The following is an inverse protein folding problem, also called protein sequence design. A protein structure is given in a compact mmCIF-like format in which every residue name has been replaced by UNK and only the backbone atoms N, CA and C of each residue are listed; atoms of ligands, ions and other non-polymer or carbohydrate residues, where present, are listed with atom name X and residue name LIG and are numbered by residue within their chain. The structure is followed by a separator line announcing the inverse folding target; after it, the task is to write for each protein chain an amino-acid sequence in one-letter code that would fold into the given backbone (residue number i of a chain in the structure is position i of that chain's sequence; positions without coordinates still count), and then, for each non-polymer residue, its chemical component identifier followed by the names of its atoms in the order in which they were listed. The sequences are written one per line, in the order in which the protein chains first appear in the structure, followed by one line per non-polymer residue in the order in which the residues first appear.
data_IF_446449776272
#
_entry.id   IF_446449776272
#
_cell.length_a   1.000
_cell.length_b   1.000
_cell.length_c   1.000
_cell.angle_alpha   90.00
_cell.angle_beta   90.00
_cell.angle_gamma   90.00
#
_symmetry.space_group_name_H-M   'P 1'
#
loop_
_entity.id
_entity.type
_entity.pdbx_description
1 polymer ?
#
# COMPACT_ATOMS: atom_id res chain seq x y z
N UNK A 1 54.87 -16.32 -76.48
CA UNK A 1 53.66 -15.33 -77.20
C UNK A 1 53.65 -13.60 -76.88
N UNK A 2 53.78 -12.99 -78.22
CA UNK A 2 52.97 -13.00 -79.09
C UNK A 2 51.86 -11.87 -77.78
N UNK A 3 51.81 -10.99 -78.57
CA UNK A 3 51.91 -10.14 -80.01
C UNK A 3 51.93 -8.27 -80.17
N UNK A 4 52.78 -7.61 -80.53
CA UNK A 4 52.25 -5.99 -81.12
C UNK A 4 52.12 -5.04 -80.04
N UNK A 5 52.47 -3.73 -80.54
CA UNK A 5 53.41 -3.15 -81.31
C UNK A 5 53.08 -1.43 -81.25
N UNK A 6 54.96 -1.11 -81.96
CA UNK A 6 54.61 -0.04 -83.43
C UNK A 6 54.67 1.26 -82.21
N UNK A 7 55.91 2.02 -82.04
CA UNK A 7 56.20 3.48 -82.45
C UNK A 7 54.54 4.74 -82.23
N UNK A 8 55.46 5.77 -81.64
CA UNK A 8 56.43 7.22 -82.11
C UNK A 8 56.57 7.65 -80.96
N UNK A 9 57.64 8.25 -81.74
CA UNK A 9 58.07 10.24 -80.78
C UNK A 9 56.97 11.13 -81.13
N UNK A 10 56.77 11.71 -80.41
CA UNK A 10 56.12 12.87 -80.90
C UNK A 10 56.36 14.15 -79.93
N UNK A 11 56.69 15.17 -80.27
CA UNK A 11 56.94 16.44 -79.80
C UNK A 11 56.03 16.85 -78.53
N UNK A 12 57.03 17.21 -77.31
CA UNK A 12 56.83 18.43 -76.45
C UNK A 12 56.05 19.36 -77.31
N UNK A 13 54.24 19.71 -76.33
CA UNK A 13 53.78 20.83 -76.90
C UNK A 13 53.64 21.47 -75.70
N UNK A 14 53.86 22.53 -75.02
CA UNK A 14 53.31 23.23 -73.91
C UNK A 14 51.92 23.67 -74.41
N UNK A 15 50.65 23.09 -73.09
CA UNK A 15 49.73 23.76 -72.92
C UNK A 15 49.62 24.09 -71.40
N UNK A 16 49.45 25.37 -71.20
CA UNK A 16 49.31 25.62 -70.13
C UNK A 16 47.50 25.18 -70.16
N UNK A 17 47.60 24.49 -68.94
CA UNK A 17 46.48 23.96 -68.16
C UNK A 17 45.30 24.63 -67.54
N UNK A 18 44.57 25.55 -67.68
CA UNK A 18 43.41 26.44 -67.28
C UNK A 18 42.93 25.56 -66.39
N UNK A 19 43.09 25.77 -64.99
CA UNK A 19 41.99 24.66 -63.81
C UNK A 19 40.87 25.82 -63.49
N UNK A 20 39.98 25.26 -64.23
CA UNK A 20 38.82 26.37 -63.51
C UNK A 20 38.39 25.66 -62.45
N UNK A 21 38.84 26.66 -61.23
CA UNK A 21 39.05 26.42 -59.98
C UNK A 21 37.12 26.92 -59.45
N UNK A 22 36.86 26.15 -59.79
CA UNK A 22 34.89 26.13 -58.73
C UNK A 22 35.16 26.70 -57.70
N UNK A 23 35.46 27.89 -57.48
CA UNK A 23 35.04 28.52 -55.67
C UNK A 23 34.02 27.77 -54.98
N UNK A 24 34.24 26.63 -53.96
CA UNK A 24 33.56 26.11 -53.28
C UNK A 24 32.50 27.15 -52.68
N UNK A 25 31.52 27.49 -53.01
CA UNK A 25 30.29 28.43 -52.32
C UNK A 25 30.45 28.13 -50.99
N UNK A 26 30.68 28.98 -49.71
CA UNK A 26 30.81 29.29 -48.41
C UNK A 26 29.46 28.74 -47.74
N UNK A 27 29.78 27.62 -46.93
CA UNK A 27 28.98 26.84 -46.21
C UNK A 27 28.22 28.02 -45.48
N UNK A 28 26.46 27.49 -45.47
CA UNK A 28 25.02 28.34 -45.20
C UNK A 28 25.95 29.20 -43.48
N UNK A 29 26.57 28.50 -42.86
CA UNK A 29 27.16 29.41 -41.39
C UNK A 29 28.10 30.22 -42.17
N UNK A 30 29.29 30.11 -42.39
CA UNK A 30 30.26 31.04 -43.02
C UNK A 30 29.40 32.19 -43.69
N UNK A 31 28.20 32.36 -44.55
CA UNK A 31 27.58 33.16 -45.30
C UNK A 31 26.96 33.92 -44.34
N UNK A 32 25.88 33.60 -43.34
CA UNK A 32 25.10 34.06 -42.51
C UNK A 32 25.94 34.43 -41.41
N UNK A 33 27.08 34.26 -40.63
CA UNK A 33 28.06 34.96 -39.97
C UNK A 33 29.18 36.25 -40.69
N UNK A 34 29.17 36.08 -42.06
CA UNK A 34 29.17 37.11 -42.68
C UNK A 34 28.07 38.81 -43.13
N UNK A 35 27.23 38.38 -43.27
CA UNK A 35 25.71 38.96 -43.26
C UNK A 35 25.99 39.40 -42.09
N UNK A 36 25.50 38.99 -40.79
CA UNK A 36 25.95 39.43 -39.25
C UNK A 36 26.71 40.15 -39.01
N UNK A 37 28.39 40.14 -39.53
CA UNK A 37 28.86 41.11 -39.08
C UNK A 37 28.58 42.40 -39.88
N UNK A 38 28.34 42.24 -41.22
CA UNK A 38 28.15 43.55 -42.09
C UNK A 38 26.90 44.16 -41.34
N UNK A 39 26.11 43.92 -40.56
CA UNK A 39 25.08 44.72 -39.80
C UNK A 39 25.31 46.28 -39.39
N UNK A 40 24.95 47.17 -39.83
CA UNK A 40 25.17 48.58 -39.38
C UNK A 40 24.71 48.96 -38.09
N UNK A 41 25.39 48.09 -37.06
CA UNK A 41 24.49 48.45 -35.06
C UNK A 41 24.18 50.25 -35.51
N UNK A 42 24.78 51.08 -35.61
CA UNK A 42 24.46 52.85 -35.13
C UNK A 42 23.14 52.78 -35.80
N UNK A 43 22.55 52.09 -36.93
CA UNK A 43 21.22 52.18 -37.38
C UNK A 43 20.08 52.21 -36.62
N UNK A 44 19.49 52.47 -35.78
CA UNK A 44 17.96 52.62 -34.83
C UNK A 44 17.33 50.99 -35.43
N UNK A 45 16.76 51.44 -36.66
CA UNK A 45 16.15 50.33 -37.91
C UNK A 45 16.95 48.55 -36.98
N UNK A 46 17.90 48.68 -37.39
CA UNK A 46 18.68 47.71 -37.48
C UNK A 46 18.61 47.08 -35.82
N UNK A 47 18.97 48.07 -34.72
CA UNK A 47 18.76 47.79 -33.32
C UNK A 47 17.45 47.14 -33.10
N UNK A 48 16.24 48.00 -33.20
CA UNK A 48 15.38 47.34 -33.08
C UNK A 48 14.54 46.33 -33.47
N UNK A 49 15.28 45.85 -35.15
CA UNK A 49 14.94 44.14 -35.48
C UNK A 49 15.95 43.21 -34.86
N UNK A 50 17.10 43.83 -34.03
CA UNK A 50 17.59 42.86 -33.00
C UNK A 50 17.22 42.40 -32.33
N UNK A 51 16.60 43.34 -31.51
CA UNK A 51 15.70 43.54 -30.35
C UNK A 51 14.61 42.69 -30.48
N UNK A 52 13.56 42.82 -31.47
CA UNK A 52 12.50 41.79 -32.07
C UNK A 52 12.56 40.78 -32.04
N UNK A 53 13.54 40.79 -33.20
CA UNK A 53 14.16 38.98 -33.11
C UNK A 53 14.61 38.00 -31.82
N UNK A 54 15.51 38.67 -30.38
CA UNK A 54 15.74 38.33 -29.45
C UNK A 54 14.83 38.30 -28.78
N UNK A 55 13.45 39.10 -28.48
CA UNK A 55 12.59 39.31 -27.55
C UNK A 55 11.71 38.03 -28.35
N UNK A 56 11.34 38.00 -29.76
CA UNK A 56 10.77 36.93 -30.34
C UNK A 56 11.23 35.21 -30.16
N UNK A 57 12.34 35.00 -30.46
CA UNK A 57 13.50 34.03 -29.75
C UNK A 57 13.31 33.70 -27.82
N UNK A 58 13.37 34.49 -27.24
CA UNK A 58 12.86 34.24 -26.22
C UNK A 58 11.65 33.98 -25.52
N UNK A 59 10.76 34.52 -25.96
CA UNK A 59 9.08 34.40 -26.17
C UNK A 59 9.03 32.95 -26.22
N UNK A 60 9.49 32.40 -27.63
CA UNK A 60 9.05 31.39 -28.52
C UNK A 60 10.33 30.19 -27.20
N UNK A 61 11.26 30.18 -26.73
CA UNK A 61 12.00 29.71 -25.75
C UNK A 61 11.48 29.53 -24.42
N UNK A 62 10.48 30.24 -23.67
CA UNK A 62 10.20 30.36 -22.88
C UNK A 62 8.63 29.49 -22.95
N UNK A 63 7.90 29.57 -24.39
CA UNK A 63 6.62 29.25 -24.65
C UNK A 63 7.29 27.51 -24.58
N UNK A 64 8.07 26.99 -25.60
CA UNK A 64 8.52 25.76 -25.65
C UNK A 64 9.16 24.71 -23.92
N UNK A 65 9.69 25.93 -23.36
CA UNK A 65 9.82 25.44 -22.10
C UNK A 65 8.65 25.00 -21.09
N UNK A 66 7.82 26.21 -21.02
CA UNK A 66 6.47 25.96 -20.50
C UNK A 66 5.63 24.54 -21.22
N UNK A 67 5.65 24.52 -22.63
CA UNK A 67 5.02 23.35 -23.31
C UNK A 67 5.86 22.07 -22.69
N UNK A 68 7.02 22.04 -22.70
CA UNK A 68 7.51 20.59 -22.33
C UNK A 68 7.22 20.42 -20.80
N UNK A 69 7.37 21.42 -19.75
CA UNK A 69 6.68 21.39 -18.22
C UNK A 69 5.38 21.38 -17.87
N UNK A 70 4.74 21.55 -19.09
CA UNK A 70 3.01 20.92 -18.84
C UNK A 70 2.88 19.93 -19.42
N UNK A 71 3.80 19.37 -20.48
CA UNK A 71 3.73 18.02 -21.15
C UNK A 71 4.03 17.15 -20.59
N UNK A 72 5.03 17.14 -19.42
CA UNK A 72 6.02 16.60 -18.72
C UNK A 72 5.51 16.25 -17.34
N UNK A 73 4.11 16.94 -17.05
CA UNK A 73 3.19 16.97 -15.99
C UNK A 73 2.02 16.01 -16.20
N UNK A 74 1.59 15.48 -17.35
CA UNK A 74 0.52 15.04 -17.48
C UNK A 74 0.87 13.01 -17.07
N UNK A 75 -0.20 12.68 -16.58
CA UNK A 75 -0.78 11.48 -16.57
C UNK A 75 0.03 10.58 -17.47
N UNK A 76 -0.40 10.63 -18.79
CA UNK A 76 -0.13 10.12 -20.13
C UNK A 76 1.65 10.27 -20.01
N UNK A 77 2.14 11.04 -19.99
CA UNK A 77 3.60 10.67 -19.67
C UNK A 77 4.11 10.35 -18.55
N UNK A 78 3.76 9.98 -17.39
CA UNK A 78 3.70 9.22 -16.65
C UNK A 78 3.68 7.78 -17.17
N UNK A 79 2.74 7.45 -17.30
CA UNK A 79 2.38 6.21 -18.04
C UNK A 79 3.37 5.93 -18.88
N UNK A 80 4.09 6.64 -19.58
CA UNK A 80 5.29 5.97 -20.94
C UNK A 80 6.67 5.09 -19.79
N UNK A 81 6.26 5.28 -18.20
CA UNK A 81 7.50 4.33 -17.75
C UNK A 81 6.47 3.55 -17.22
N UNK A 82 6.75 1.55 -17.51
CA UNK A 82 6.45 0.77 -17.16
C UNK A 82 5.84 0.00 -15.49
N UNK A 83 6.94 1.10 -14.82
CA UNK A 83 7.12 1.18 -13.04
C UNK A 83 5.93 2.05 -12.79
N UNK A 84 5.45 2.58 -13.81
CA UNK A 84 4.12 3.30 -12.75
C UNK A 84 2.68 2.70 -13.59
N UNK A 85 2.69 1.80 -14.16
CA UNK A 85 1.37 0.95 -14.09
C UNK A 85 0.99 0.87 -12.99
N UNK A 86 1.19 0.25 -11.93
CA UNK A 86 -0.19 0.42 -10.37
C UNK A 86 -0.28 1.82 -10.31
N UNK A 87 0.72 2.61 -10.25
CA UNK A 87 0.42 3.96 -9.60
C UNK A 87 -0.72 4.88 -10.77
N UNK A 88 -0.56 4.05 -12.06
CA UNK A 88 -1.84 5.30 -13.47
C UNK A 88 -3.00 4.42 -13.38
N UNK A 89 -2.84 2.78 -13.43
CA UNK A 89 -3.81 2.17 -13.39
C UNK A 89 -4.87 2.54 -11.89
N UNK A 90 -4.23 2.40 -11.07
CA UNK A 90 -4.85 2.96 -9.98
C UNK A 90 -5.97 4.46 -9.73
N UNK A 91 -5.09 5.20 -10.19
CA UNK A 91 -5.33 6.60 -10.70
C UNK A 91 -6.42 6.71 -11.54
N UNK A 92 -6.49 5.93 -12.95
CA UNK A 92 -7.11 5.91 -13.77
C UNK A 92 -8.66 5.10 -13.25
N UNK A 93 -8.90 4.22 -11.95
CA UNK A 93 -9.74 4.19 -11.66
C UNK A 93 -10.58 4.70 -10.32
N UNK A 94 -9.83 5.71 -9.76
CA UNK A 94 -10.02 6.94 -8.83
C UNK A 94 -10.77 7.74 -9.55
N UNK A 95 -11.68 8.35 -8.08
CA UNK A 95 -12.48 9.63 -8.73
C UNK A 95 -11.57 10.76 -8.56
N UNK A 96 -10.04 10.85 -8.95
CA UNK A 96 -9.11 11.36 -9.04
C UNK A 96 -8.94 11.38 -10.44
N UNK A 97 -9.25 10.63 -11.53
CA UNK A 97 -8.53 10.29 -13.05
C UNK A 97 -8.88 11.52 -14.00
N UNK A 98 -9.33 12.49 -13.78
CA UNK A 98 -9.07 14.19 -14.27
C UNK A 98 -8.49 14.98 -14.10
N UNK A 99 -7.74 15.10 -12.80
CA UNK A 99 -6.16 15.98 -12.41
C UNK A 99 -5.24 15.49 -13.55
N UNK A 100 -4.34 15.94 -12.93
CA UNK A 100 -3.06 15.85 -13.06
C UNK A 100 -2.32 15.08 -12.23
N UNK A 101 -1.42 14.02 -12.12
CA UNK A 101 -0.44 13.78 -10.70
C UNK A 101 0.20 14.59 -10.29
N UNK A 102 0.80 15.84 -10.68
CA UNK A 102 1.23 16.58 -10.17
C UNK A 102 1.10 17.81 -9.55
N UNK A 103 -0.77 17.64 -9.73
CA UNK A 103 -1.50 18.18 -8.66
C UNK A 103 -1.66 17.89 -6.91
N UNK A 104 -1.14 16.74 -6.99
CA UNK A 104 -1.16 16.01 -5.91
C UNK A 104 0.65 16.11 -4.96
N UNK A 105 1.16 15.22 -6.41
CA UNK A 105 2.78 14.91 -5.95
C UNK A 105 3.39 15.94 -6.06
N UNK A 106 3.18 17.40 -6.73
CA UNK A 106 4.03 18.59 -5.88
C UNK A 106 3.07 19.73 -5.52
N UNK A 107 4.05 20.37 -4.20
CA UNK A 107 3.38 21.74 -3.61
C UNK A 107 2.67 22.46 -4.48
N UNK A 108 2.10 23.81 -4.73
CA UNK A 108 1.65 24.45 -5.84
C UNK A 108 3.10 25.65 -5.84
N UNK A 109 3.26 26.06 -6.43
CA UNK A 109 4.30 26.93 -7.00
C UNK A 109 5.51 26.77 -8.17
N UNK A 110 6.00 27.81 -8.67
CA UNK A 110 6.68 28.00 -9.49
C UNK A 110 8.24 27.21 -9.18
N UNK A 111 8.43 27.66 -8.29
CA UNK A 111 10.10 26.82 -7.39
C UNK A 111 9.64 25.51 -7.14
N UNK A 112 8.69 24.99 -6.64
CA UNK A 112 8.78 23.65 -6.04
C UNK A 112 7.96 23.14 -7.80
N UNK A 113 7.91 23.29 -8.33
CA UNK A 113 7.79 22.32 -9.48
C UNK A 113 9.00 22.58 -10.40
N UNK A 114 9.54 23.83 -10.18
CA UNK A 114 11.22 23.23 -11.27
C UNK A 114 11.82 22.68 -10.23
N UNK A 115 11.85 22.86 -8.56
CA UNK A 115 12.65 21.86 -7.85
C UNK A 115 12.33 19.99 -8.04
N UNK A 116 11.21 20.10 -7.89
CA UNK A 116 10.83 18.68 -8.27
C UNK A 116 10.97 17.66 -9.53
N UNK A 117 11.22 18.54 -10.72
CA UNK A 117 11.46 18.20 -11.64
C UNK A 117 13.14 17.91 -12.11
N UNK A 118 13.73 19.12 -11.59
CA UNK A 118 15.44 18.34 -11.12
C UNK A 118 15.29 16.85 -10.25
N UNK A 119 14.86 17.02 -9.46
CA UNK A 119 14.78 15.54 -8.18
C UNK A 119 14.14 14.85 -8.92
N UNK A 120 13.47 14.63 -10.29
CA UNK A 120 12.93 13.70 -10.80
C UNK A 120 14.31 13.25 -11.86
N UNK A 121 14.52 13.95 -12.05
CA UNK A 121 15.90 13.36 -13.06
C UNK A 121 16.96 11.62 -12.04
N UNK A 122 16.68 11.64 -11.05
CA UNK A 122 16.81 10.51 -9.87
C UNK A 122 15.86 9.15 -10.30
N UNK A 123 14.14 9.89 -11.09
CA UNK A 123 13.65 8.32 -11.59
C UNK A 123 13.83 8.12 -12.69
N UNK A 124 14.48 8.85 -13.52
CA UNK A 124 15.18 9.02 -14.90
C UNK A 124 16.52 7.36 -14.88
N UNK A 125 17.36 7.98 -13.75
CA UNK A 125 18.48 7.28 -13.59
C UNK A 125 18.20 5.69 -13.10
N UNK A 126 16.68 5.86 -12.09
CA UNK A 126 16.71 4.72 -11.55
C UNK A 126 16.05 3.85 -13.00
N UNK A 127 15.03 4.79 -13.44
CA UNK A 127 14.56 3.72 -15.06
C UNK A 127 15.76 3.10 -15.43
N UNK A 128 16.62 3.26 -15.84
CA UNK A 128 17.55 2.83 -16.78
C UNK A 128 18.81 2.18 -15.64
N UNK A 129 19.06 2.09 -14.91
CA UNK A 129 19.38 1.52 -13.82
C UNK A 129 19.27 0.10 -13.35
N UNK A 130 17.98 0.05 -13.04
CA UNK A 130 17.03 -0.77 -12.06
C UNK A 130 16.02 0.02 -10.91
N UNK A 131 14.73 0.38 -10.98
CA UNK A 131 14.23 0.70 -9.58
C UNK A 131 14.30 -0.23 -8.30
N UNK A 132 13.97 0.56 -7.05
CA UNK A 132 14.21 -0.03 -6.18
C UNK A 132 13.13 -1.05 -6.46
N UNK A 133 12.42 -2.30 -5.68
CA UNK A 133 11.64 -3.53 -5.71
C UNK A 133 11.53 -3.34 -3.99
N UNK A 134 9.73 -3.01 -3.74
CA UNK A 134 8.66 -2.47 -4.35
C UNK A 134 9.17 -0.77 -4.39
N UNK A 135 8.55 -0.05 -5.27
CA UNK A 135 8.92 1.61 -5.53
C UNK A 135 7.81 1.99 -3.83
N UNK A 136 8.70 2.41 -3.25
CA UNK A 136 7.74 3.15 -2.26
C UNK A 136 8.08 4.70 -2.24
N UNK A 137 6.68 5.39 -1.68
CA UNK A 137 6.50 6.94 -1.39
C UNK A 137 7.28 7.42 -0.05
N UNK A 138 8.53 8.02 -0.39
CA UNK A 138 9.29 8.38 0.43
C UNK A 138 9.27 9.69 1.22
N UNK A 139 8.44 10.65 0.82
CA UNK A 139 7.75 12.23 0.29
C UNK A 139 6.40 11.91 0.75
N UNK A 140 5.75 12.16 1.95
CA UNK A 140 4.65 12.55 1.55
C UNK A 140 3.56 13.45 1.07
N UNK A 141 2.39 13.38 0.25
CA UNK A 141 1.48 14.67 0.09
C UNK A 141 0.97 15.72 0.93
N UNK A 142 1.31 16.82 0.84
CA UNK A 142 1.11 17.77 1.66
C UNK A 142 -0.33 18.68 1.68
N UNK A 143 -0.91 18.62 2.76
CA UNK A 143 -2.23 19.03 3.01
C UNK A 143 -2.32 20.50 1.82
N UNK A 144 -1.87 21.38 1.69
CA UNK A 144 -2.07 21.96 0.93
C UNK A 144 -2.21 21.47 -0.97
N UNK A 145 -1.82 20.86 -0.97
CA UNK A 145 -2.20 19.85 -1.89
C UNK A 145 -3.71 19.55 -2.51
N UNK A 146 -4.00 18.95 -1.10
CA UNK A 146 -5.60 18.55 -1.00
C UNK A 146 -6.19 19.92 -1.06
N UNK A 147 -6.13 21.00 -0.28
CA UNK A 147 -6.65 22.28 0.22
C UNK A 147 -7.30 23.13 -1.39
N UNK A 148 -6.13 23.26 -2.44
CA UNK A 148 -6.45 23.63 -3.71
C UNK A 148 -8.19 23.32 -4.34
N UNK A 149 -8.48 22.03 -3.86
CA UNK A 149 -9.51 21.54 -4.47
C UNK A 149 -10.58 21.00 -3.04
N UNK A 150 -10.21 21.28 -1.82
CA UNK A 150 -10.91 20.29 -0.73
C UNK A 150 -10.72 21.34 0.26
N UNK A 151 -12.42 22.04 0.77
CA UNK A 151 -12.31 22.77 1.93
C UNK A 151 -12.22 22.35 3.14
N UNK A 152 -11.72 23.02 4.12
CA UNK A 152 -11.30 22.22 5.80
C UNK A 152 -12.44 21.90 6.08
N UNK A 153 -13.44 22.98 6.01
CA UNK A 153 -14.36 22.77 7.07
C UNK A 153 -15.66 21.66 6.21
N UNK A 154 -15.45 20.67 6.45
CA UNK A 154 -16.16 19.41 6.00
C UNK A 154 -17.05 18.95 7.34
N UNK A 155 -18.83 19.33 7.52
CA UNK A 155 -18.97 18.57 8.77
C UNK A 155 -19.52 17.22 8.25
N UNK A 156 -19.65 16.83 7.24
CA UNK A 156 -19.73 14.94 6.61
C UNK A 156 -18.82 14.80 5.80
N UNK A 157 -17.97 13.48 6.04
CA UNK A 157 -17.30 12.63 5.21
C UNK A 157 -18.09 11.98 4.11
N UNK A 158 -16.89 11.88 3.48
CA UNK A 158 -17.77 11.35 1.95
C UNK A 158 -18.54 9.59 1.96
N UNK A 159 -19.71 9.67 1.42
CA UNK A 159 -20.70 8.65 2.18
C UNK A 159 -20.28 7.69 2.62
N UNK A 160 -21.37 7.03 3.41
CA UNK A 160 -21.04 6.17 4.35
C UNK A 160 -21.40 6.08 5.80
N UNK A 161 -21.23 5.25 6.66
CA UNK A 161 -21.52 5.25 8.37
C UNK A 161 -20.79 5.59 9.21
N UNK A 162 -19.85 7.14 8.97
CA UNK A 162 -18.28 7.27 9.60
C UNK A 162 -18.67 8.71 9.88
N UNK A 163 -18.47 9.22 11.72
CA UNK A 163 -18.47 10.52 11.54
C UNK A 163 -17.43 10.48 12.00
N UNK A 164 -16.54 11.63 11.10
CA UNK A 164 -15.41 12.48 11.43
C UNK A 164 -15.41 14.20 11.24
N UNK A 165 -14.78 14.74 12.96
CA UNK A 165 -14.97 15.80 12.62
C UNK A 165 -13.42 16.38 12.07
N UNK A 166 -13.83 16.79 11.12
CA UNK A 166 -12.54 17.35 10.48
C UNK A 166 -11.83 18.58 10.69
N UNK A 167 -12.52 19.59 11.33
CA UNK A 167 -12.14 20.95 11.98
C UNK A 167 -11.29 20.49 12.68
N UNK A 168 -11.79 19.36 13.75
CA UNK A 168 -10.73 19.12 14.92
C UNK A 168 -9.82 18.36 14.68
N UNK A 169 -9.53 17.60 13.45
CA UNK A 169 -8.49 16.60 13.12
C UNK A 169 -7.28 17.57 12.46
N UNK A 170 -8.35 18.60 11.99
CA UNK A 170 -7.02 19.80 11.06
C UNK A 170 -6.57 21.05 11.96
N UNK A 171 -7.15 21.02 13.12
CA UNK A 171 -6.69 22.08 14.24
C UNK A 171 -5.75 21.19 14.34
N UNK A 172 -5.52 20.21 14.95
CA UNK A 172 -4.15 19.13 15.49
C UNK A 172 -3.12 19.09 14.39
N UNK A 173 -3.02 19.48 13.08
CA UNK A 173 -2.34 19.78 11.75
C UNK A 173 -2.68 18.15 10.85
N UNK A 174 -3.45 17.18 11.25
CA UNK A 174 -2.99 16.01 11.16
C UNK A 174 -2.85 16.21 9.28
N UNK A 175 -1.48 15.38 9.03
CA UNK A 175 -2.21 14.90 7.40
C UNK A 175 -3.14 14.47 6.54
N UNK A 176 -3.77 14.77 5.52
CA UNK A 176 -4.77 14.42 5.30
C UNK A 176 -4.83 13.16 4.63
N UNK A 177 -3.30 12.84 4.12
CA UNK A 177 -3.17 11.53 3.84
C UNK A 177 -3.01 10.14 4.85
N UNK A 178 -2.95 10.95 6.26
CA UNK A 178 -2.63 9.70 7.46
C UNK A 178 -4.08 9.20 7.25
N UNK A 179 -5.40 9.66 7.12
CA UNK A 179 -6.58 8.62 6.83
C UNK A 179 -6.94 8.15 5.01
N UNK A 180 -6.08 9.47 4.01
CA UNK A 180 -6.90 9.19 3.28
C UNK A 180 -5.63 8.37 1.73
N UNK A 181 -4.58 7.88 2.42
CA UNK A 181 -3.24 7.48 2.11
C UNK A 181 -4.15 6.44 0.30
N UNK A 182 -5.14 5.70 0.31
CA UNK A 182 -6.01 5.31 -0.59
C UNK A 182 -5.94 5.26 -1.97
N UNK A 183 -6.47 7.05 -1.18
CA UNK A 183 -7.75 7.63 -1.95
C UNK A 183 -7.36 7.63 -3.86
N UNK A 184 -6.23 8.02 -4.27
CA UNK A 184 -5.86 7.61 -5.66
C UNK A 184 -5.41 6.03 -6.39
N UNK A 185 -4.55 5.56 -5.04
CA UNK A 185 -3.41 4.33 -5.49
C UNK A 185 -3.83 3.43 -4.53
N UNK A 186 -5.36 2.73 -4.25
CA UNK A 186 -5.86 2.15 -3.95
C UNK A 186 -4.44 1.21 -3.00
N UNK A 187 -4.26 1.29 -1.82
CA UNK A 187 -2.80 1.47 -0.70
C UNK A 187 -1.83 0.44 -1.75
N UNK A 188 -1.44 0.31 -3.10
CA UNK A 188 -0.70 -0.74 -3.36
C UNK A 188 0.89 -1.41 -3.04
N UNK A 189 1.57 -0.12 -2.71
CA UNK A 189 2.54 -0.58 -1.57
C UNK A 189 2.44 -0.97 -0.27
N UNK A 190 1.34 -0.95 0.61
CA UNK A 190 0.84 -1.34 1.74
C UNK A 190 0.26 -2.82 1.52
N UNK A 191 -0.60 -3.20 0.46
CA UNK A 191 -0.49 -4.43 0.16
C UNK A 191 0.36 -5.40 -0.49
N UNK A 192 1.27 -4.89 -1.09
CA UNK A 192 2.65 -5.50 -1.74
C UNK A 192 2.79 -5.61 -3.39
N UNK A 193 1.85 -5.03 -4.09
CA UNK A 193 1.30 -5.36 -5.30
C UNK A 193 1.87 -4.33 -6.28
N UNK A 194 2.92 -3.98 -6.11
CA UNK A 194 4.06 -3.02 -6.37
C UNK A 194 5.42 -3.35 -7.00
N UNK A 195 5.43 -4.92 -6.66
CA UNK A 195 6.59 -5.20 -6.98
C UNK A 195 6.85 -5.60 -8.71
N UNK A 196 8.29 -5.74 -8.91
CA UNK A 196 8.80 -6.05 -10.30
C UNK A 196 7.82 -7.28 -10.77
N UNK A 197 7.65 -8.03 -10.18
CA UNK A 197 6.93 -9.36 -10.57
C UNK A 197 5.38 -8.84 -11.22
N UNK A 198 4.75 -7.69 -10.06
CA UNK A 198 3.06 -7.45 -10.32
C UNK A 198 2.90 -6.48 -11.67
N UNK A 199 3.85 -5.74 -11.90
CA UNK A 199 3.53 -4.68 -13.07
C UNK A 199 3.03 -4.92 -14.46
N UNK A 200 3.53 -6.42 -14.94
CA UNK A 200 2.47 -6.49 -16.07
C UNK A 200 0.64 -6.89 -15.86
N UNK A 201 0.68 -7.21 -14.51
CA UNK A 201 -0.86 -7.71 -14.31
C UNK A 201 -1.69 -5.95 -14.25
N UNK A 202 -0.91 -4.87 -14.06
CA UNK A 202 -1.49 -3.85 -14.05
C UNK A 202 -1.71 -3.03 -15.40
N UNK A 203 -3.12 -3.96 -15.67
CA UNK A 203 -3.75 -3.64 -16.83
C UNK A 203 -5.31 -2.88 -16.68
N UNK A 204 -6.20 -2.19 -17.64
CA UNK A 204 -7.17 -1.56 -17.49
C UNK A 204 -8.06 -2.82 -17.26
N UNK A 205 -8.37 -3.92 -17.69
CA UNK A 205 -8.94 -5.24 -17.46
C UNK A 205 -8.83 -5.64 -16.39
N UNK A 206 -7.84 -5.62 -15.85
CA UNK A 206 -7.62 -5.94 -14.21
C UNK A 206 -7.90 -5.03 -12.79
N UNK A 207 -8.02 -3.89 -13.77
CA UNK A 207 -8.27 -2.37 -12.66
C UNK A 207 -9.49 -3.05 -10.92
N UNK A 208 -10.47 -3.10 -12.17
CA UNK A 208 -12.11 -3.33 -11.60
C UNK A 208 -11.98 -4.83 -10.51
N UNK A 209 -11.00 -5.16 -10.43
CA UNK A 209 -10.51 -6.40 -9.91
C UNK A 209 -9.72 -6.07 -8.81
N UNK A 210 -8.50 -5.36 -8.76
CA UNK A 210 -7.46 -4.64 -8.38
C UNK A 210 -8.02 -3.56 -6.91
N UNK A 211 -8.96 -2.65 -7.98
CA UNK A 211 -9.31 -1.33 -7.27
C UNK A 211 -10.29 -1.71 -6.31
N UNK A 212 -10.94 -1.91 -5.29
CA UNK A 212 -11.82 -2.07 -4.54
C UNK A 212 -12.01 -0.84 -3.81
N UNK A 213 -13.68 -0.62 -3.61
CA UNK A 213 -13.59 0.59 -1.98
C UNK A 213 -12.87 0.35 -0.84
N UNK A 214 -12.37 -1.54 -0.56
CA UNK A 214 -12.10 -1.06 0.43
C UNK A 214 -10.58 -0.85 0.71
N UNK A 215 -10.14 -1.20 -0.63
CA UNK A 215 -8.64 -0.29 -0.23
C UNK A 215 -8.26 1.44 -0.80
N UNK A 216 -9.64 2.00 -1.24
CA UNK A 216 -9.51 3.19 -1.82
C UNK A 216 -9.86 4.03 -0.47
N UNK A 217 -11.03 3.81 0.76
CA UNK A 217 -11.17 3.95 1.91
C UNK A 217 -10.26 3.97 3.25
N UNK A 218 -10.22 4.87 3.75
CA UNK A 218 -9.31 4.86 5.27
C UNK A 218 -9.72 3.28 5.89
N UNK A 219 -9.03 2.01 6.84
CA UNK A 219 -9.25 1.02 6.86
C UNK A 219 -9.40 1.17 8.30
N UNK A 220 -10.68 0.83 9.39
CA UNK A 220 -10.91 1.56 10.58
C UNK A 220 -9.43 1.61 12.08
N UNK A 221 -8.91 0.33 11.58
CA UNK A 221 -7.59 0.01 12.25
C UNK A 221 -6.51 1.68 11.89
N UNK A 222 -6.74 2.16 10.84
CA UNK A 222 -6.03 3.32 10.69
C UNK A 222 -6.52 4.43 12.17
N UNK A 223 -7.95 4.55 12.00
CA UNK A 223 -8.54 5.49 13.14
C UNK A 223 -8.40 4.95 14.62
N UNK A 224 -8.15 3.57 14.76
CA UNK A 224 -8.34 3.22 15.84
C UNK A 224 -6.58 2.81 16.51
N UNK A 225 -5.67 2.93 15.98
CA UNK A 225 -4.14 2.75 16.48
C UNK A 225 -4.10 4.65 16.68
N UNK A 226 -4.41 5.53 15.81
CA UNK A 226 -4.24 6.70 16.11
C UNK A 226 -5.04 7.46 17.29
N UNK A 227 -6.24 6.78 17.65
CA UNK A 227 -6.84 7.48 18.87
C UNK A 227 -6.50 6.98 20.16
N UNK A 228 -6.11 5.59 20.25
CA UNK A 228 -5.26 4.33 21.05
C UNK A 228 -4.35 5.24 21.56
N UNK A 229 -3.15 5.60 20.40
CA UNK A 229 -2.48 6.63 20.76
C UNK A 229 -2.37 7.36 20.62
N UNK A 230 -3.75 8.58 20.31
CA UNK A 230 -3.54 9.81 21.63
C UNK A 230 -4.31 9.39 23.09
N UNK A 231 -5.35 8.15 23.62
CA UNK A 231 -5.84 8.31 24.83
C UNK A 231 -3.72 8.04 25.09
N UNK A 232 -3.34 7.35 25.07
CA UNK A 232 -2.10 7.49 25.67
C UNK A 232 -0.83 9.05 26.36
N UNK A 233 -1.54 9.52 24.89
CA UNK A 233 -0.91 10.88 25.27
C UNK A 233 0.16 11.39 23.81
N UNK A 234 0.32 10.17 22.75
CA UNK A 234 1.12 10.50 21.84
C UNK A 234 0.26 11.13 20.60
N UNK A 235 1.12 11.68 19.90
CA UNK A 235 0.51 12.34 18.67
C UNK A 235 1.31 11.73 17.19
N UNK A 236 0.97 10.31 17.04
CA UNK A 236 1.83 9.88 16.03
C UNK A 236 1.97 10.67 14.64
N UNK A 237 1.23 11.36 14.25
CA UNK A 237 0.79 12.21 12.78
C UNK A 237 2.64 13.37 12.59
N UNK A 238 2.92 13.19 14.20
CA UNK A 238 3.67 14.17 14.05
C UNK A 238 5.31 13.45 13.73
N UNK A 239 5.33 12.59 13.22
CA UNK A 239 6.06 11.88 12.43
C UNK A 239 5.54 11.68 10.93
N UNK A 240 6.01 11.87 9.87
CA UNK A 240 5.53 11.82 8.89
C UNK A 240 5.89 10.20 7.98
N UNK A 241 6.48 9.23 8.67
CA UNK A 241 6.85 7.96 8.70
C UNK A 241 5.55 7.33 8.95
N UNK A 242 5.11 7.54 9.70
CA UNK A 242 3.42 7.30 10.10
C UNK A 242 2.24 7.25 9.30
N UNK A 243 2.16 8.43 8.18
CA UNK A 243 1.59 8.44 6.93
C UNK A 243 1.56 7.90 5.72
N UNK A 244 2.72 7.02 6.06
CA UNK A 244 3.57 6.54 4.79
C UNK A 244 3.51 4.88 5.13
N UNK A 245 3.81 4.41 3.72
CA UNK A 245 4.37 2.85 3.79
C UNK A 245 5.44 2.29 4.43
N UNK A 246 5.58 1.27 4.71
CA UNK A 246 7.07 0.81 5.35
C UNK A 246 7.94 0.84 4.26
N UNK A 247 8.81 1.96 4.18
CA UNK A 247 10.33 1.44 3.36
C UNK A 247 11.05 0.33 4.00
N UNK A 248 10.98 -0.43 2.87
CA UNK A 248 12.07 -1.86 3.14
C UNK A 248 13.53 -1.09 2.46
N UNK A 249 13.94 -0.40 1.80
CA UNK A 249 15.38 -0.01 1.19
C UNK A 249 16.09 0.49 2.23
N UNK A 250 17.28 -0.56 2.28
CA UNK A 250 18.18 -0.21 3.33
C UNK A 250 18.01 -1.41 4.15
N UNK A 251 17.19 -2.44 4.25
CA UNK A 251 17.17 -3.58 5.07
C UNK A 251 17.59 -4.47 4.07
N UNK A 252 19.18 -4.40 3.88
CA UNK A 252 20.00 -5.92 3.06
C UNK A 252 19.18 -7.05 3.39
N UNK A 253 19.09 -7.84 3.34
CA UNK A 253 18.73 -9.27 3.20
C UNK A 253 19.78 -9.79 4.07
N UNK A 254 20.55 -9.83 5.59
CA UNK A 254 20.67 -10.90 6.12
C UNK A 254 20.01 -11.93 6.58
N UNK A 255 20.10 -12.97 5.96
CA UNK A 255 19.30 -14.42 6.60
C UNK A 255 21.07 -15.01 7.44
N UNK A 256 20.68 -14.13 8.88
CA UNK A 256 21.58 -14.41 9.74
C UNK A 256 22.57 -13.33 10.02
N UNK A 257 22.75 -13.15 11.52
CA UNK A 257 23.36 -11.85 12.10
C UNK A 257 22.57 -10.29 12.20
N UNK A 258 22.15 -10.09 13.06
CA UNK A 258 21.44 -9.07 13.77
C UNK A 258 22.19 -7.38 13.29
N UNK A 259 21.22 -6.08 13.85
CA UNK A 259 22.03 -4.92 14.53
C UNK A 259 23.09 -4.43 12.95
N UNK A 260 23.26 -3.03 13.10
CA UNK A 260 22.78 -1.81 13.26
C UNK A 260 22.37 -0.96 12.05
N UNK A 261 21.61 -0.31 11.77
CA UNK A 261 20.87 1.03 12.76
C UNK A 261 19.51 1.46 11.81
N UNK A 262 19.12 2.86 12.35
CA UNK A 262 18.21 3.40 11.35
C UNK A 262 16.75 4.04 11.57
N UNK A 263 16.82 4.23 12.87
CA UNK A 263 15.56 5.13 13.47
C UNK A 263 14.35 5.14 12.96
N UNK A 264 13.60 4.10 13.73
CA UNK A 264 12.06 4.07 14.68
C UNK A 264 11.89 4.10 15.80
N UNK A 265 12.42 6.11 16.51
CA UNK A 265 12.64 6.47 17.83
C UNK A 265 11.16 6.14 18.47
N UNK A 266 10.27 5.19 18.17
CA UNK A 266 9.19 4.61 19.30
C UNK A 266 9.36 3.36 19.69
N UNK A 267 10.50 2.36 19.43
CA UNK A 267 10.70 0.96 19.75
C UNK A 267 10.89 1.01 21.10
N UNK A 268 10.01 1.14 22.19
CA UNK A 268 11.10 0.56 23.38
C UNK A 268 11.91 -0.51 23.73
N UNK A 269 13.36 -0.45 24.04
CA UNK A 269 14.52 -1.06 24.59
C UNK A 269 14.44 -2.74 24.09
N UNK A 270 13.17 -3.16 24.62
CA UNK A 270 12.77 -4.84 24.67
C UNK A 270 12.68 -5.11 23.21
N UNK A 271 11.55 -4.15 22.43
CA UNK A 271 11.32 -4.98 21.35
C UNK A 271 12.03 -5.27 20.40
N UNK A 272 13.03 -3.87 19.79
CA UNK A 272 14.11 -4.37 18.83
C UNK A 272 14.88 -5.74 19.15
N UNK A 273 14.98 -6.66 20.26
CA UNK A 273 15.67 -7.91 20.22
C UNK A 273 14.71 -9.05 20.25
N UNK A 274 13.48 -8.81 19.71
CA UNK A 274 12.58 -10.18 19.35
C UNK A 274 13.02 -10.96 18.46
N UNK A 275 12.88 -12.03 18.22
CA UNK A 275 12.25 -13.00 16.56
C UNK A 275 11.29 -12.25 15.84
N UNK A 276 11.22 -13.12 14.58
CA UNK A 276 9.70 -12.47 14.14
C UNK A 276 8.87 -12.91 14.71
N UNK A 277 9.01 -14.19 14.92
CA UNK A 277 7.93 -15.03 15.87
C UNK A 277 7.76 -14.22 17.37
N UNK A 278 8.20 -13.73 17.89
CA UNK A 278 7.91 -13.10 19.14
C UNK A 278 7.73 -11.73 18.98
N UNK A 279 7.80 -10.74 17.47
CA UNK A 279 7.23 -9.87 17.28
C UNK A 279 6.30 -9.81 16.47
N UNK A 280 5.75 -11.01 16.33
CA UNK A 280 4.45 -11.23 16.01
C UNK A 280 3.13 -11.39 17.05
N UNK A 281 4.02 -12.20 17.92
CA UNK A 281 3.36 -12.62 19.43
C UNK A 281 3.13 -10.91 19.61
N UNK A 282 4.01 -9.78 20.24
CA UNK A 282 3.90 -8.62 20.79
C UNK A 282 2.89 -7.75 19.77
N UNK A 283 3.11 -7.64 18.61
CA UNK A 283 1.70 -7.22 17.86
C UNK A 283 0.35 -8.03 17.51
N UNK A 284 0.12 -9.31 17.91
CA UNK A 284 -0.98 -9.87 17.89
C UNK A 284 -1.71 -9.40 19.13
N UNK A 285 -0.49 -9.59 20.59
CA UNK A 285 -0.91 -9.13 21.65
C UNK A 285 -1.42 -7.55 21.74
N UNK A 286 -0.78 -6.72 21.20
CA UNK A 286 -0.94 -5.32 21.26
C UNK A 286 -2.69 -5.18 20.16
N UNK A 287 -2.91 -5.89 19.33
CA UNK A 287 -4.05 -5.93 18.35
C UNK A 287 -5.17 -6.47 19.24
N UNK A 288 -5.06 -7.73 20.28
CA UNK A 288 -6.11 -7.53 21.65
C UNK A 288 -6.41 -6.68 22.23
N UNK A 289 -5.14 -6.02 22.70
CA UNK A 289 -5.44 -4.66 23.76
C UNK A 289 -6.47 -3.96 22.97
N UNK A 290 -6.01 -3.56 22.01
CA UNK A 290 -6.83 -2.91 21.51
C UNK A 290 -7.80 -2.93 21.21
N UNK A 291 -8.55 -4.09 20.32
CA UNK A 291 -9.94 -4.46 20.41
C UNK A 291 -10.58 -4.49 21.80
N UNK A 292 -10.19 -5.10 22.91
CA UNK A 292 -10.58 -5.02 23.90
C UNK A 292 -11.19 -3.50 25.05
N UNK A 293 -10.05 -2.78 24.23
CA UNK A 293 -10.69 -1.25 24.13
C UNK A 293 -11.74 -0.96 23.59
N UNK A 294 -12.28 -0.84 22.54
CA UNK A 294 -13.15 -0.78 21.20
C UNK A 294 -14.53 -1.54 21.57
N UNK A 295 -14.55 -2.69 22.32
CA UNK A 295 -15.33 -3.25 22.74
C UNK A 295 -16.19 -2.85 24.14
N UNK A 296 -15.07 -1.55 24.42
CA UNK A 296 -15.95 -1.16 25.97
C UNK A 296 -15.80 -2.29 27.05
N UNK A 297 -14.99 -3.07 27.17
CA UNK A 297 -14.33 -3.91 28.21
C UNK A 297 -13.56 -3.02 29.40
N UNK A 298 -12.71 -2.24 28.53
CA UNK A 298 -11.71 -1.49 29.17
C UNK A 298 -11.60 -0.31 30.01
N UNK A 299 -11.64 -0.13 31.48
CA UNK A 299 -12.49 1.14 32.34
C UNK A 299 -11.16 1.76 32.74
N UNK A 300 -10.40 2.63 31.72
CA UNK A 300 -9.32 3.27 31.80
C UNK A 300 -9.31 4.86 31.43
N UNK A 301 -9.25 6.02 32.15
CA UNK A 301 -9.53 7.40 31.63
C UNK A 301 -9.09 7.24 30.06
N UNK A 302 -10.05 7.29 29.21
CA UNK A 302 -10.06 7.66 27.81
C UNK A 302 -10.30 8.75 27.36
N UNK A 303 -9.24 9.87 26.44
CA UNK A 303 -9.85 11.01 26.24
C UNK A 303 -10.90 10.92 25.39
N UNK A 304 -10.77 9.80 24.32
CA UNK A 304 -11.54 10.09 22.95
C UNK A 304 -12.40 8.84 23.04
N UNK A 305 -13.44 9.03 23.32
CA UNK A 305 -14.43 7.35 23.36
C UNK A 305 -14.05 6.28 22.17
N UNK A 306 -13.89 5.23 22.76
CA UNK A 306 -13.66 3.97 21.37
C UNK A 306 -14.70 3.21 21.55
N UNK A 307 -15.49 3.33 21.47
CA UNK A 307 -17.33 2.86 21.58
C UNK A 307 -17.54 2.98 20.18
N UNK A 308 -18.55 2.22 19.32
CA UNK A 308 -18.90 1.95 17.69
C UNK A 308 -19.82 3.61 17.34
N UNK A 309 -20.53 4.21 18.47
CA UNK A 309 -21.13 4.97 17.76
C UNK A 309 -20.55 6.39 18.08
N UNK A 310 -19.45 6.46 18.71
CA UNK A 310 -18.77 7.46 18.64
C UNK A 310 -17.92 7.88 16.83
N UNK A 311 -17.76 6.95 16.62
CA UNK A 311 -17.15 6.87 15.11
C UNK A 311 -18.60 6.33 14.14
N UNK A 312 -19.32 6.08 14.05
CA UNK A 312 -20.20 5.47 13.55
C UNK A 312 -21.44 6.10 13.72
N UNK A 313 -22.65 5.94 12.77
CA UNK A 313 -23.92 6.84 12.58
C UNK A 313 -25.23 5.68 12.91
N UNK A 314 -24.67 4.43 12.19
CA UNK A 314 -25.54 3.48 12.72
C UNK A 314 -25.05 1.79 12.46
N UNK A 315 -24.62 1.44 13.48
CA UNK A 315 -24.14 0.19 13.83
C UNK A 315 -25.16 -1.06 14.30
N UNK A 316 -25.50 -1.80 12.95
CA UNK A 316 -26.50 -2.61 12.92
C UNK A 316 -25.76 -4.20 13.65
N UNK A 317 -25.70 -3.84 15.13
CA UNK A 317 -25.15 -4.84 15.68
C UNK A 317 -26.65 -6.41 15.77
N UNK A 318 -26.43 -7.23 15.38
CA UNK A 318 -26.86 -8.18 15.29
C UNK A 318 -27.60 -8.66 16.72
N UNK A 319 -28.94 -8.74 16.46
CA UNK A 319 -29.91 -9.05 17.52
C UNK A 319 -29.51 -10.31 18.47
N UNK A 320 -28.74 -11.27 17.96
CA UNK A 320 -27.99 -12.58 19.02
C UNK A 320 -27.00 -11.55 20.34
N UNK A 321 -27.24 -10.49 19.80
CA UNK A 321 -25.88 -10.01 20.72
C UNK A 321 -26.66 -9.06 22.09
N UNK A 322 -28.23 -9.58 22.27
CA UNK A 322 -29.03 -8.92 23.15
C UNK A 322 -28.95 -10.46 23.97
N UNK A 323 -29.05 -11.56 23.48
CA UNK A 323 -29.52 -12.88 24.35
C UNK A 323 -28.48 -12.69 25.95
N UNK A 324 -29.10 -13.47 26.84
CA UNK A 324 -28.86 -13.53 28.02
C UNK A 324 -27.94 -14.90 27.69
N UNK A 325 -26.49 -14.83 28.51
CA UNK A 325 -25.53 -15.95 28.47
C UNK A 325 -25.01 -15.91 26.44
N UNK A 326 -25.39 -15.10 25.30
CA UNK A 326 -24.65 -15.57 24.52
C UNK A 326 -23.23 -15.83 24.48
N UNK A 327 -22.21 -15.33 25.04
CA UNK A 327 -20.96 -16.44 25.59
C UNK A 327 -20.66 -17.49 25.09
N UNK A 328 -22.48 -18.60 26.20
CA UNK A 328 -21.39 -20.00 25.80
C UNK A 328 -22.73 -20.49 25.37
N UNK A 329 -23.48 -19.68 23.94
CA UNK A 329 -24.59 -20.13 23.31
C UNK A 329 -24.23 -19.57 21.77
N UNK A 330 -23.54 -19.36 21.28
CA UNK A 330 -23.17 -18.45 20.02
C UNK A 330 -22.60 -19.16 19.54
N UNK A 331 -22.46 -20.26 19.16
CA UNK A 331 -21.22 -21.40 18.55
C UNK A 331 -22.29 -21.62 17.40
N UNK A 332 -23.60 -21.73 17.45
CA UNK A 332 -24.66 -22.16 16.35
C UNK A 332 -24.72 -20.96 15.79
N UNK A 333 -24.36 -19.95 15.85
CA UNK A 333 -24.65 -18.90 14.75
C UNK A 333 -23.55 -18.31 14.56
N UNK A 334 -22.46 -18.78 14.90
CA UNK A 334 -20.89 -18.68 14.57
C UNK A 334 -20.77 -19.75 13.16
N UNK A 335 -21.54 -21.24 13.37
CA UNK A 335 -21.78 -21.77 12.48
C UNK A 335 -22.45 -21.31 11.27
N UNK A 336 -23.48 -20.95 11.29
CA UNK A 336 -24.56 -20.61 10.40
C UNK A 336 -24.16 -19.25 9.66
N UNK A 337 -23.46 -18.51 10.47
CA UNK A 337 -23.46 -16.47 9.70
C UNK A 337 -21.94 -16.43 10.45
N UNK A 338 -20.66 -16.93 10.33
CA UNK A 338 -19.52 -16.34 10.61
C UNK A 338 -18.96 -15.38 9.89
N UNK A 339 -19.33 -14.73 8.46
CA UNK A 339 -19.36 -14.04 7.98
C UNK A 339 -20.04 -12.85 7.84
N UNK A 340 -20.70 -12.99 8.94
CA UNK A 340 -21.34 -11.10 9.58
C UNK A 340 -20.99 -11.15 10.87
N UNK A 341 -19.99 -12.04 11.29
CA UNK A 341 -19.40 -12.00 12.27
C UNK A 341 -18.37 -10.98 12.08
N UNK A 342 -17.78 -11.39 11.20
CA UNK A 342 -16.29 -11.33 10.71
C UNK A 342 -16.37 -9.91 9.92
N UNK A 343 -17.65 -9.64 9.40
CA UNK A 343 -17.99 -8.13 8.73
C UNK A 343 -17.55 -6.82 9.70
N UNK A 344 -17.75 -7.38 11.17
CA UNK A 344 -16.72 -5.94 12.50
C UNK A 344 -15.85 -6.95 12.96
N UNK A 345 -16.03 -8.47 12.88
CA UNK A 345 -15.15 -8.71 13.94
C UNK A 345 -13.44 -9.70 13.10
N UNK A 346 -13.32 -9.16 12.05
CA UNK A 346 -11.94 -9.41 11.69
C UNK A 346 -10.92 -8.45 11.88
N UNK A 347 -10.00 -9.03 12.22
CA UNK A 347 -8.16 -8.48 12.68
C UNK A 347 -8.04 -7.40 12.05
N UNK A 348 -8.02 -7.70 10.99
CA UNK A 348 -7.57 -6.87 9.17
C UNK A 348 -8.44 -5.42 9.22
N UNK A 349 -9.69 -5.37 10.27
CA UNK A 349 -10.52 -3.93 9.91
C UNK A 349 -9.77 -3.25 11.37
N UNK A 350 -9.25 -4.37 12.73
CA UNK A 350 -8.61 -3.31 13.70
C UNK A 350 -7.66 -2.98 13.51
N UNK A 351 -6.68 -3.57 12.85
CA UNK A 351 -4.97 -3.24 12.56
C UNK A 351 -4.97 -2.47 11.61
N UNK A 352 -4.06 -1.56 11.61
CA UNK A 352 -3.89 -0.30 10.91
C UNK A 352 -2.58 -0.95 9.39
N UNK A 353 -1.93 -1.88 9.39
CA UNK A 353 -1.18 -2.71 8.49
C UNK A 353 -1.88 -3.62 7.96
N UNK A 354 -2.17 -3.22 6.48
CA UNK A 354 -2.68 -4.32 5.98
C UNK A 354 -1.78 -5.62 5.46
N UNK A 355 -2.69 -6.82 4.87
CA UNK A 355 -1.73 -8.28 5.02
C UNK A 355 -1.03 -8.14 3.68
N UNK A 356 -0.05 -8.41 3.10
CA UNK A 356 0.51 -8.59 1.89
C UNK A 356 -1.06 -9.51 0.86
N UNK A 357 -0.67 -8.99 0.00
CA UNK A 357 -1.93 -10.06 -1.05
C UNK A 357 -1.02 -10.87 -2.66
N UNK A 358 -1.41 -11.74 -3.27
CA UNK A 358 -1.17 -12.10 -4.09
C UNK A 358 -1.99 -11.66 -5.56
N UNK A 359 -1.36 -11.18 -6.72
CA UNK A 359 -2.35 -10.59 -7.31
C UNK A 359 -2.61 -11.39 -8.53
N UNK A 360 -1.97 -12.67 -8.42
CA UNK A 360 -2.85 -13.20 -9.41
C UNK A 360 -3.97 -13.49 -8.77
N UNK A 361 -3.68 -14.34 -7.42
CA UNK A 361 -4.96 -14.81 -6.70
C UNK A 361 -6.43 -14.42 -6.47
N UNK A 362 -5.78 -12.63 -6.40
CA UNK A 362 -6.83 -11.55 -6.21
C UNK A 362 -7.72 -11.63 -8.30
N UNK A 363 -6.81 -11.97 -9.29
CA UNK A 363 -7.16 -11.99 -10.58
C UNK A 363 -7.85 -13.27 -10.46
N UNK A 364 -7.89 -14.18 -10.54
CA UNK A 364 -8.36 -15.44 -10.53
C UNK A 364 -9.60 -15.80 -9.68
N UNK A 365 -9.59 -15.36 -8.53
CA UNK A 365 -10.50 -15.26 -7.32
C UNK A 365 -11.86 -14.64 -8.08
N UNK A 366 -11.89 -13.55 -9.00
CA UNK A 366 -12.70 -12.55 -8.99
C UNK A 366 -13.77 -11.85 -8.41
N UNK A 367 -13.94 -10.69 -8.97
CA UNK A 367 -14.69 -9.97 -7.94
C UNK A 367 -15.88 -10.56 -7.31
N UNK A 368 -16.09 -11.59 -7.24
CA UNK A 368 -17.16 -12.40 -6.30
C UNK A 368 -16.90 -13.28 -4.96
N UNK A 369 -17.45 -12.05 -4.18
CA UNK A 369 -17.51 -12.97 -2.93
C UNK A 369 -17.81 -13.98 -2.75
N UNK A 370 -17.23 -15.11 -2.19
CA UNK A 370 -17.95 -16.41 -1.88
C UNK A 370 -18.92 -16.51 -1.19
N UNK A 371 -20.35 -16.94 -1.61
CA UNK A 371 -21.10 -17.32 -0.15
C UNK A 371 -20.70 -18.14 0.92
N UNK A 372 -21.18 -17.66 2.03
CA UNK A 372 -20.37 -18.85 3.05
C UNK A 372 -21.32 -19.73 2.99
N UNK A 373 -20.31 -21.28 3.75
CA UNK A 373 -20.42 -22.16 3.57
C UNK A 373 -20.64 -22.69 4.98
N UNK A 374 -21.56 -23.15 6.05
CA UNK A 374 -20.82 -23.49 7.25
C UNK A 374 -20.52 -24.58 7.76
N UNK A 375 -19.49 -24.00 8.42
CA UNK A 375 -18.42 -25.10 8.27
C UNK A 375 -17.62 -25.02 9.89
N UNK A 376 -17.78 -26.25 10.84
CA UNK A 376 -17.40 -26.22 11.77
C UNK A 376 -15.72 -25.93 12.16
N UNK A 377 -15.10 -26.45 11.06
CA UNK A 377 -13.83 -26.25 10.82
C UNK A 377 -13.06 -25.13 11.00
N UNK A 378 -13.87 -24.50 9.99
CA UNK A 378 -13.23 -23.16 9.83
C UNK A 378 -14.21 -22.07 10.62
N UNK A 379 -14.78 -22.50 11.78
CA UNK A 379 -15.38 -21.27 12.88
C UNK A 379 -14.06 -21.76 13.90
N UNK A 380 -13.87 -23.20 14.11
CA UNK A 380 -12.35 -23.66 14.53
C UNK A 380 -11.52 -22.49 14.60
N UNK A 381 -10.89 -23.08 13.46
CA UNK A 381 -9.63 -22.38 12.67
C UNK A 381 -9.85 -20.92 13.17
N UNK A 382 -10.15 -19.98 12.57
CA UNK A 382 -11.20 -18.32 13.11
C UNK A 382 -11.08 -18.17 14.56
N UNK A 383 -11.60 -19.11 14.90
CA UNK A 383 -11.86 -19.07 17.00
C UNK A 383 -10.18 -19.13 17.86
N UNK A 384 -9.28 -19.43 17.23
CA UNK A 384 -7.86 -19.63 17.50
C UNK A 384 -6.78 -18.49 16.47
N UNK A 385 -7.67 -18.65 15.33
CA UNK A 385 -6.03 -17.67 14.92
C UNK A 385 -6.55 -15.93 14.86
N UNK A 386 -7.80 -15.82 14.67
CA UNK A 386 -8.16 -14.55 14.95
C UNK A 386 -7.60 -13.91 16.76
N UNK A 387 -7.22 -12.80 16.30
CA UNK A 387 -7.17 -12.10 17.59
C UNK A 387 -8.49 -11.38 18.14
N UNK A 388 -9.58 -11.44 17.68
CA UNK A 388 -10.63 -11.14 18.30
C UNK A 388 -11.23 -12.44 18.83
N UNK A 389 -10.96 -13.53 18.57
CA UNK A 389 -11.68 -14.25 19.09
C UNK A 389 -10.85 -15.32 19.97
N UNK A 390 -9.35 -15.14 20.04
CA UNK A 390 -8.65 -15.89 20.98
C UNK A 390 -9.08 -15.34 22.36
N UNK A 391 -8.98 -13.79 22.19
CA UNK A 391 -9.54 -13.37 23.45
C UNK A 391 -10.70 -13.43 23.95
N UNK A 392 -11.22 -14.57 24.39
CA UNK A 392 -12.21 -15.22 24.57
C UNK A 392 -12.11 -16.66 24.66
N UNK A 393 -11.62 -17.25 23.48
CA UNK A 393 -11.66 -18.72 23.59
C UNK A 393 -10.48 -19.43 23.99
N UNK A 394 -8.93 -18.04 24.42
CA UNK A 394 -8.44 -18.50 25.12
C UNK A 394 -8.79 -18.74 26.54
N UNK A 395 -9.48 -18.28 27.07
CA UNK A 395 -10.00 -18.43 28.95
C UNK A 395 -10.61 -19.67 28.92
N UNK A 396 -10.29 -19.77 30.21
CA UNK A 396 -10.92 -21.54 30.45
C UNK A 396 -12.37 -21.19 31.14
N UNK A 397 -13.13 -22.23 30.57
CA UNK A 397 -14.72 -21.84 30.75
C UNK A 397 -15.00 -22.19 31.96
N UNK A 398 -16.01 -21.67 32.62
CA UNK A 398 -16.60 -22.16 34.01
C UNK A 398 -16.44 -23.64 33.94
N UNK A 399 -17.30 -24.17 33.66
CA UNK A 399 -17.43 -26.04 33.37
C UNK A 399 -16.43 -26.66 33.78
N UNK A 400 -14.74 -26.12 33.67
CA UNK A 400 -13.96 -27.28 33.83
C UNK A 400 -13.47 -27.46 35.11
N UNK A 401 -13.90 -27.02 35.98
CA UNK A 401 -13.86 -27.13 37.08
C UNK A 401 -12.22 -26.97 37.49
N UNK A 402 -12.01 -27.99 38.80
CA UNK A 402 -10.34 -28.76 39.32
C UNK A 402 -10.17 -29.91 38.26
N UNK A 403 -8.73 -29.94 38.36
CA UNK A 403 -8.41 -31.07 37.59
C UNK A 403 -8.73 -32.44 37.97
N UNK A 404 -9.00 -32.76 39.34
CA UNK A 404 -9.25 -34.37 39.70
C UNK A 404 -10.52 -34.41 39.66
N UNK A 405 -11.74 -33.38 39.73
CA UNK A 405 -13.15 -33.20 39.19
C UNK A 405 -13.35 -33.10 37.72
N UNK A 406 -12.61 -32.90 36.69
CA UNK A 406 -12.90 -32.65 35.30
C UNK A 406 -12.79 -33.75 34.92
N UNK A 407 -11.88 -34.71 35.62
CA UNK A 407 -11.78 -36.26 34.85
C UNK A 407 -12.13 -37.13 34.82
N UNK A 408 -13.24 -36.69 36.06
CA UNK A 408 -14.52 -37.76 36.50
C UNK A 408 -16.07 -37.36 35.57
N UNK A 409 -15.96 -35.64 35.71
CA UNK A 409 -17.04 -35.32 35.08
C UNK A 409 -17.52 -34.65 33.90
N UNK A 410 -16.18 -34.77 33.07
CA UNK A 410 -16.31 -34.54 31.53
C UNK A 410 -17.14 -35.56 30.62
N UNK A 411 -17.05 -37.05 31.00
CA UNK A 411 -17.59 -38.29 30.13
C UNK A 411 -19.04 -37.55 29.80
N UNK A 412 -20.35 -37.56 30.66
CA UNK A 412 -21.12 -36.80 29.95
C UNK A 412 -21.55 -35.87 28.73
N UNK A 413 -20.62 -34.82 28.25
CA UNK A 413 -19.87 -33.57 28.15
C UNK A 413 -19.64 -34.18 26.54
N UNK A 414 -18.94 -35.03 26.58
CA UNK A 414 -18.04 -36.06 25.34
C UNK A 414 -19.11 -37.22 24.89
N UNK A 415 -19.88 -37.32 23.97
CA UNK A 415 -20.71 -38.79 24.18
C UNK A 415 -20.57 -38.87 22.81
N UNK A 416 -21.77 -37.77 21.95
CA UNK A 416 -21.59 -38.15 20.64
C UNK A 416 -20.19 -37.63 19.78
N UNK A 417 -20.58 -37.20 18.96
CA UNK A 417 -19.22 -36.72 17.85
C UNK A 417 -19.42 -34.83 17.73
N UNK A 418 -20.37 -34.58 18.03
CA UNK A 418 -20.70 -33.07 17.74
C UNK A 418 -20.64 -32.91 19.20
N UNK A 419 -20.70 -33.66 19.57
CA UNK A 419 -20.18 -32.71 21.54
C UNK A 419 -18.75 -32.85 21.59
N UNK A 420 -18.00 -33.87 20.91
CA UNK A 420 -16.56 -33.37 21.19
C UNK A 420 -16.05 -32.48 19.85
N UNK A 421 -16.91 -32.28 18.76
CA UNK A 421 -16.51 -31.20 17.87
C UNK A 421 -16.14 -29.69 18.91
N UNK A 422 -17.51 -29.56 19.60
CA UNK A 422 -17.22 -28.16 20.94
C UNK A 422 -15.91 -28.39 21.26
N UNK A 423 -15.62 -29.51 21.75
CA UNK A 423 -14.34 -29.89 22.87
C UNK A 423 -13.37 -29.35 21.41
N UNK A 424 -13.28 -29.56 20.75
CA UNK A 424 -12.17 -29.47 19.53
C UNK A 424 -12.23 -27.69 19.05
N UNK A 425 -12.71 -26.70 19.68
CA UNK A 425 -12.50 -25.26 19.38
C UNK A 425 -11.16 -25.24 20.06
N UNK A 426 -11.49 -25.49 21.65
CA UNK A 426 -10.31 -24.73 22.33
C UNK A 426 -8.93 -26.27 22.69
N UNK A 427 -9.24 -27.54 22.37
CA UNK A 427 -8.06 -28.50 22.71
C UNK A 427 -7.88 -29.45 21.21
N UNK A 428 -7.15 -30.08 21.13
CA UNK A 428 -6.57 -30.85 20.11
C UNK A 428 -6.40 -32.22 20.14
N UNK A 429 -6.84 -33.20 19.07
CA UNK A 429 -6.96 -34.87 19.13
C UNK A 429 -6.14 -35.37 19.97
N UNK A 430 -5.32 -34.62 18.92
CA UNK A 430 -3.42 -35.42 18.74
C UNK A 430 -2.31 -33.83 19.44
N UNK A 431 -1.20 -34.70 19.67
CA UNK A 431 -0.31 -33.54 19.53
C UNK A 431 -0.41 -33.22 18.61
N UNK A 432 -0.41 -31.88 17.72
CA UNK A 432 0.26 -31.05 16.70
C UNK A 432 1.27 -31.27 16.09
N UNK A 433 2.09 -31.60 15.04
CA UNK A 433 3.07 -31.17 14.31
C UNK A 433 4.00 -29.98 14.87
N UNK A 434 5.21 -29.69 14.72
CA UNK A 434 6.02 -28.88 15.22
C UNK A 434 5.62 -27.58 14.39
N UNK A 435 5.54 -27.82 12.97
CA UNK A 435 5.00 -27.22 11.88
C UNK A 435 3.80 -26.82 11.46
N UNK A 436 2.55 -27.57 12.16
CA UNK A 436 1.49 -27.22 12.25
C UNK A 436 1.17 -25.64 12.46
N UNK A 437 1.19 -24.90 11.75
CA UNK A 437 0.47 -23.48 11.64
C UNK A 437 -0.58 -22.60 13.10
N UNK A 438 -1.47 -23.54 13.14
CA UNK A 438 -2.68 -23.79 14.20
C UNK A 438 -2.59 -24.48 15.18
N UNK A 439 -2.61 -23.72 16.15
CA UNK A 439 -2.57 -24.95 17.26
C UNK A 439 -3.90 -24.37 18.44
N UNK A 440 -3.89 -25.52 19.11
CA UNK A 440 -5.16 -25.11 20.11
C UNK A 440 -4.49 -24.65 21.23
N UNK A 441 -5.28 -23.59 21.61
CA UNK A 441 -4.70 -22.44 23.02
C UNK A 441 -4.42 -23.18 24.35
N UNK A 442 -4.63 -24.33 23.41
CA UNK A 442 -3.83 -25.47 25.26
C UNK A 442 -3.55 -26.76 24.79
N UNK A 443 -2.32 -27.33 25.76
CA UNK A 443 -1.78 -28.73 25.34
C UNK A 443 -2.24 -29.47 26.26
N UNK A 444 -3.75 -29.34 26.00
CA UNK A 444 -4.40 -30.88 26.43
C UNK A 444 -4.70 -31.75 24.87
N UNK A 445 -4.43 -32.59 24.69
CA UNK A 445 -4.36 -33.30 23.68
C UNK A 445 -5.37 -34.86 24.12
N UNK A 446 -6.78 -35.16 23.03
CA UNK A 446 -7.65 -36.09 23.49
C UNK A 446 -6.54 -37.82 23.92
N UNK A 447 -5.75 -37.93 23.00
CA UNK A 447 -4.81 -39.04 22.81
C UNK A 447 -4.17 -39.67 23.82
N UNK A 448 -3.64 -38.51 24.59
CA UNK A 448 -2.76 -38.59 26.13
C UNK A 448 -3.53 -39.76 26.94
N UNK A 449 -4.87 -39.73 26.93
CA UNK A 449 -5.73 -40.49 28.22
C UNK A 449 -6.27 -41.22 27.24
N UNK A 450 -6.71 -41.48 26.20
CA UNK A 450 -7.79 -42.04 25.13
C UNK A 450 -6.93 -42.70 24.27
N UNK A 451 -5.53 -43.32 24.45
CA UNK A 451 -4.67 -44.09 23.99
C UNK A 451 -5.61 -45.18 22.84
N UNK A 452 -6.55 -45.87 23.17
CA UNK A 452 -7.52 -47.01 22.63
C UNK A 452 -8.32 -46.51 21.74
N UNK A 453 -8.27 -45.41 21.29
CA UNK A 453 -9.52 -44.40 20.30
C UNK A 453 -10.82 -44.18 21.59
N UNK A 454 -11.85 -43.75 20.84
CA UNK A 454 -13.01 -43.85 21.11
C UNK A 454 -13.71 -44.51 20.79
N UNK A 455 -15.15 -45.32 21.61
CA UNK A 455 -15.57 -46.67 21.45
C UNK A 455 -16.76 -46.80 20.41
N UNK A 456 -17.27 -45.43 19.13
CA UNK A 456 -17.60 -45.49 18.24
C UNK A 456 -17.19 -45.40 16.99
N UNK A 457 -15.82 -44.95 16.95
CA UNK A 457 -15.06 -45.21 16.02
C UNK A 457 -14.57 -46.54 15.51
N UNK A 458 -14.56 -47.66 16.03
CA UNK A 458 -14.79 -48.79 15.45
C UNK A 458 -15.38 -49.85 14.88
N UNK A 459 -16.82 -49.23 14.22
CA UNK A 459 -17.71 -49.27 13.61
C UNK A 459 -17.25 -49.13 11.67
N UNK A 460 -16.27 -48.37 11.21
CA UNK A 460 -15.84 -48.09 10.32
C UNK A 460 -14.25 -48.91 9.57
N UNK A 461 -14.85 -50.15 8.98
CA UNK A 461 -13.86 -50.39 8.40
C UNK A 461 -14.34 -51.03 7.09
#
# INVERSE_FOLDING_TARGET
MSTVGFWKKRKRKTQTEEVEETEKKPGLIRRLWRKFRGIDWKNPLNRWRALFVVLFLSVAMAGTVYGAIAFTSTPTFCATCHEMAPEFVTFKASAHSEIKCTQCHIEPGVVNTLTHKVHSLKEVYYHVVGPPDPIVQTVPVMNVNCVQCHSENRLVTATGDLIVNHEGHIKEDIPCITCHSGVAHAKVVERGLNTQKDLDFWTKENADKLVTNEYMRPNMGTCIDCHDKVNKGERPWTDMQYSLPENTHGKETKEGEGTEDGHAEAATLEVASLTPEQQKEHEDKISQDIILQAIGKQKKDVKISMECFTCHQEVSVPKNHDIKQWNQNHGGYAIDELNKCLDCHNDTKWIKKIPKQDILSLIDAGASKPKYIPNITVVKEDSRESNFCSTCHGERPPGHQDSDTWLTAHAPLAKTNEQKAECYVCHDRTKPLPEEKIKAPTDVYCEYCHRTGFKDEKKKK
#
